data_IF_069738439624
#
_entry.id   IF_069738439624
#
_cell.length_a   1.000
_cell.length_b   1.000
_cell.length_c   1.000
_cell.angle_alpha   90.00
_cell.angle_beta   90.00
_cell.angle_gamma   90.00
#
_symmetry.space_group_name_H-M   'P 1'
#
loop_
_entity.id
_entity.type
_entity.pdbx_description
1 polymer ?
#
# COMPACT_ATOMS: atom_id res chain seq x y z
N UNK A 1 21.71 1.78 -19.70
CA UNK A 1 21.35 3.15 -20.37
C UNK A 1 19.83 2.84 -20.00
N UNK A 2 19.27 3.92 -18.99
CA UNK A 2 17.58 3.67 -19.40
C UNK A 2 17.48 5.57 -20.04
N UNK A 3 16.55 4.81 -20.85
CA UNK A 3 16.30 6.17 -21.87
C UNK A 3 14.50 6.24 -21.74
N UNK A 4 13.44 7.64 -21.93
CA UNK A 4 12.86 7.75 -21.53
C UNK A 4 11.80 8.66 -23.60
N UNK A 5 11.05 7.44 -23.18
CA UNK A 5 10.15 7.88 -24.80
C UNK A 5 8.87 8.25 -25.19
N UNK A 6 8.54 9.06 -25.04
CA UNK A 6 7.18 9.68 -25.20
C UNK A 6 6.20 8.49 -26.49
N UNK A 7 4.80 7.90 -26.21
CA UNK A 7 4.20 7.77 -27.12
C UNK A 7 3.17 8.75 -27.63
N UNK A 8 3.07 9.30 -28.69
CA UNK A 8 2.54 10.08 -29.30
C UNK A 8 0.73 9.14 -29.60
N UNK A 9 0.63 8.05 -29.52
CA UNK A 9 -0.62 7.02 -29.41
C UNK A 9 -1.30 6.74 -28.56
N UNK A 10 -0.88 7.85 -27.38
CA UNK A 10 -1.70 7.74 -26.21
C UNK A 10 -3.34 8.11 -26.58
N UNK A 11 -4.29 7.69 -25.62
CA UNK A 11 -5.62 7.77 -25.74
C UNK A 11 -6.21 8.20 -24.55
N UNK A 12 -7.04 9.41 -24.52
CA UNK A 12 -7.52 9.68 -22.96
C UNK A 12 -8.13 8.45 -22.56
N UNK A 13 -7.99 8.35 -21.33
CA UNK A 13 -8.96 7.41 -20.11
C UNK A 13 -9.50 8.27 -19.57
N UNK A 14 -10.87 7.35 -19.76
CA UNK A 14 -12.02 7.93 -19.18
C UNK A 14 -11.93 7.10 -17.96
N UNK A 15 -12.50 7.76 -16.74
CA UNK A 15 -12.61 6.54 -15.42
C UNK A 15 -14.33 7.05 -14.77
N UNK A 16 -15.01 5.87 -14.59
CA UNK A 16 -16.24 6.06 -13.94
C UNK A 16 -16.36 5.57 -12.63
N UNK A 17 -16.31 6.22 -12.02
CA UNK A 17 -16.23 6.00 -10.07
C UNK A 17 -17.50 5.87 -9.26
N UNK A 18 -17.87 5.19 -8.68
CA UNK A 18 -18.88 4.68 -7.62
C UNK A 18 -17.89 4.91 -6.24
N UNK A 19 -18.64 5.61 -5.25
CA UNK A 19 -17.97 5.76 -4.09
C UNK A 19 -19.20 5.67 -2.72
N UNK A 20 -18.90 4.85 -1.89
CA UNK A 20 -20.32 4.76 -0.87
C UNK A 20 -19.23 5.37 0.42
N UNK A 21 -19.81 5.93 1.28
CA UNK A 21 -19.24 6.25 2.62
C UNK A 21 -20.60 5.71 3.39
N UNK A 22 -19.81 5.07 4.73
CA UNK A 22 -20.84 4.69 5.68
C UNK A 22 -20.13 4.88 7.54
N UNK A 23 -20.71 5.97 7.71
CA UNK A 23 -20.91 6.75 9.10
C UNK A 23 -21.61 5.97 10.44
N UNK A 24 -20.67 5.05 11.08
CA UNK A 24 -21.82 4.79 12.38
C UNK A 24 -21.09 5.52 13.62
N UNK A 25 -21.48 6.13 14.16
CA UNK A 25 -20.53 6.42 15.61
C UNK A 25 -18.97 6.73 15.07
N UNK A 26 -18.06 6.04 16.00
CA UNK A 26 -16.76 6.16 15.88
C UNK A 26 -16.31 4.67 14.27
N UNK A 27 -16.82 4.55 13.76
CA UNK A 27 -17.10 3.68 12.95
C UNK A 27 -17.12 4.32 11.33
N UNK A 28 -16.30 4.24 10.54
CA UNK A 28 -16.32 4.43 8.82
C UNK A 28 -15.69 3.98 7.52
N UNK A 29 -16.44 2.89 6.83
CA UNK A 29 -16.23 2.47 6.42
C UNK A 29 -16.36 3.14 4.60
N UNK A 30 -15.57 3.49 3.95
CA UNK A 30 -15.48 3.93 2.25
C UNK A 30 -15.61 2.49 1.66
N UNK A 31 -15.79 2.29 0.37
CA UNK A 31 -15.85 1.54 -0.69
C UNK A 31 -16.11 2.01 -1.74
N UNK A 32 -15.21 2.06 -2.60
CA UNK A 32 -14.98 2.41 -3.90
C UNK A 32 -14.64 1.30 -4.70
N UNK A 33 -15.22 1.53 -5.88
CA UNK A 33 -15.31 0.94 -7.05
C UNK A 33 -15.01 1.89 -8.29
N UNK A 34 -13.94 1.36 -9.40
CA UNK A 34 -13.27 2.26 -10.36
C UNK A 34 -13.46 1.54 -11.37
N UNK A 35 -14.15 1.46 -12.52
CA UNK A 35 -14.07 1.33 -13.74
C UNK A 35 -13.50 2.20 -14.61
N UNK A 36 -12.09 2.28 -15.17
CA UNK A 36 -11.36 2.85 -16.18
C UNK A 36 -11.22 2.11 -17.22
N UNK A 37 -11.68 2.79 -18.41
CA UNK A 37 -11.02 2.73 -19.80
C UNK A 37 -9.80 2.99 -20.50
N UNK A 38 -9.44 2.67 -21.27
CA UNK A 38 -7.85 3.08 -21.82
C UNK A 38 -6.55 3.50 -20.44
N UNK A 39 -6.90 2.86 -19.19
CA UNK A 39 -5.26 3.13 -18.28
C UNK A 39 -4.71 3.56 -18.88
N UNK A 40 -3.91 4.37 -18.14
CA UNK A 40 -2.32 4.48 -18.76
C UNK A 40 -1.69 3.87 -17.97
N UNK A 41 -0.39 2.89 -18.68
CA UNK A 41 0.39 2.47 -17.85
C UNK A 41 1.59 2.48 -17.98
N UNK A 42 2.37 2.83 -17.15
CA UNK A 42 4.05 2.88 -17.37
C UNK A 42 4.84 1.56 -17.65
N UNK A 43 5.18 1.22 -19.13
CA UNK A 43 5.67 0.32 -19.34
C UNK A 43 7.32 0.48 -19.78
N UNK A 44 8.03 -0.67 -19.18
CA UNK A 44 9.72 -0.73 -19.31
C UNK A 44 9.71 -1.67 -19.89
N UNK A 45 10.75 -1.22 -20.66
CA UNK A 45 11.14 -2.95 -22.01
C UNK A 45 12.45 -2.78 -22.37
N UNK A 46 13.25 -4.00 -22.35
CA UNK A 46 14.25 -3.94 -23.08
C UNK A 46 14.34 -3.28 -24.69
N UNK A 47 15.45 -2.35 -25.05
CA UNK A 47 15.67 -2.30 -26.40
C UNK A 47 15.92 -3.82 -27.26
N UNK A 48 15.40 -4.00 -28.44
CA UNK A 48 15.40 -5.40 -29.46
C UNK A 48 17.30 -5.34 -29.92
N UNK A 49 18.11 -6.25 -29.43
CA UNK A 49 19.37 -6.22 -30.09
C UNK A 49 19.93 -5.18 -28.86
N UNK A 50 19.75 -4.75 -27.93
CA UNK A 50 20.56 -4.01 -26.66
C UNK A 50 19.96 -4.42 -25.48
N UNK A 51 20.19 -5.29 -24.50
CA UNK A 51 19.52 -5.59 -23.17
C UNK A 51 20.30 -4.45 -22.04
N UNK A 52 21.05 -4.00 -22.45
CA UNK A 52 21.62 -2.83 -21.48
C UNK A 52 20.90 -1.83 -21.52
N UNK A 53 20.16 -1.39 -22.51
CA UNK A 53 19.10 0.02 -22.63
C UNK A 53 17.86 -1.07 -22.41
N UNK A 54 17.49 0.29 -21.35
CA UNK A 54 16.09 -0.31 -20.88
C UNK A 54 15.07 1.15 -21.41
N UNK A 55 14.25 0.83 -22.06
CA UNK A 55 13.13 2.12 -22.36
C UNK A 55 12.24 2.06 -21.80
N UNK A 56 11.67 3.04 -20.85
CA UNK A 56 10.45 3.46 -20.15
C UNK A 56 9.58 4.50 -20.69
N UNK A 57 8.78 3.93 -21.11
CA UNK A 57 7.26 4.81 -21.47
C UNK A 57 6.19 4.53 -21.04
N UNK A 58 4.96 4.57 -21.73
CA UNK A 58 3.35 5.24 -21.08
C UNK A 58 2.32 4.21 -22.65
N UNK A 59 1.81 3.19 -22.29
CA UNK A 59 0.70 2.85 -23.01
C UNK A 59 -0.60 2.52 -22.64
N UNK A 60 -1.36 2.40 -23.24
CA UNK A 60 -2.99 2.22 -22.59
C UNK A 60 -3.40 0.57 -22.91
N UNK A 61 -3.55 0.39 -21.75
CA UNK A 61 -4.46 -0.92 -21.56
C UNK A 61 -6.08 -0.91 -22.34
N UNK A 62 -6.93 -1.72 -22.43
CA UNK A 62 -8.17 -1.51 -22.82
C UNK A 62 -8.85 -1.21 -21.37
N UNK A 63 -8.69 -1.84 -20.59
CA UNK A 63 -9.49 -1.18 -18.95
C UNK A 63 -9.20 -2.39 -17.63
N UNK A 64 -9.24 -1.40 -16.80
CA UNK A 64 -9.26 -2.07 -15.35
C UNK A 64 -10.76 -1.67 -14.53
N UNK A 65 -10.47 -2.63 -13.69
CA UNK A 65 -11.56 -2.28 -12.61
C UNK A 65 -10.61 -2.58 -11.57
N UNK A 66 -10.98 -1.21 -10.26
CA UNK A 66 -10.75 -1.94 -9.13
C UNK A 66 -11.56 -1.66 -8.31
N UNK A 67 -11.89 -2.61 -7.07
CA UNK A 67 -12.18 -2.58 -6.02
C UNK A 67 -11.81 -2.14 -4.48
N UNK A 68 -11.86 -1.21 -3.74
CA UNK A 68 -11.30 -0.84 -2.48
C UNK A 68 -12.09 -0.55 -1.34
N UNK A 69 -11.43 -0.97 -0.31
CA UNK A 69 -12.58 -0.57 1.01
C UNK A 69 -11.37 0.20 1.80
N UNK A 70 -11.81 0.58 2.78
CA UNK A 70 -11.23 1.23 3.79
C UNK A 70 -12.08 1.47 5.03
N UNK A 71 -11.62 1.12 6.26
CA UNK A 71 -12.21 0.51 7.55
C UNK A 71 -11.61 1.24 8.32
N UNK A 72 -12.21 2.64 9.23
CA UNK A 72 -11.36 2.89 10.02
C UNK A 72 -12.51 2.73 11.34
N UNK A 73 -12.27 2.56 12.47
CA UNK A 73 -13.17 2.67 13.98
C UNK A 73 -11.67 2.79 14.86
N UNK A 74 -12.89 3.84 15.47
CA UNK A 74 -11.79 4.35 17.06
C UNK A 74 -12.72 4.25 18.31
N UNK A 75 -12.02 3.58 19.57
CA UNK A 75 -13.04 3.66 20.42
C UNK A 75 -11.96 4.55 21.37
N UNK A 76 -12.43 4.81 22.55
CA UNK A 76 -11.68 5.22 23.73
C UNK A 76 -12.36 4.96 25.09
N UNK A 77 -11.90 4.10 25.67
CA UNK A 77 -12.94 3.83 26.85
C UNK A 77 -11.91 4.02 28.22
N UNK A 78 -11.86 4.58 29.10
CA UNK A 78 -11.03 5.50 30.47
C UNK A 78 -9.55 5.88 30.10
N UNK A 79 -8.77 4.99 29.88
CA UNK A 79 -7.50 5.50 29.81
C UNK A 79 -7.20 4.46 28.57
N UNK A 80 -7.93 3.88 28.23
CA UNK A 80 -7.67 3.02 26.74
C UNK A 80 -8.09 3.46 25.71
N UNK A 81 -7.49 3.53 24.43
CA UNK A 81 -7.79 3.68 23.17
C UNK A 81 -7.13 2.82 22.46
N UNK A 82 -8.16 2.62 21.39
CA UNK A 82 -7.75 1.48 20.31
C UNK A 82 -8.25 1.98 19.32
N UNK A 83 -7.49 1.86 17.54
CA UNK A 83 -7.72 2.00 16.62
C UNK A 83 -7.93 1.10 15.55
N UNK A 84 -8.04 0.75 14.92
CA UNK A 84 -8.65 -0.06 14.08
C UNK A 84 -8.41 0.62 12.70
N UNK A 85 -7.92 0.68 11.71
CA UNK A 85 -7.80 1.01 10.24
C UNK A 85 -7.27 -0.35 9.05
N UNK A 86 -8.21 -0.69 8.26
CA UNK A 86 -7.94 -1.87 7.43
C UNK A 86 -8.60 -1.44 6.03
N UNK A 87 -7.34 -1.81 4.77
CA UNK A 87 -7.01 -1.50 3.81
C UNK A 87 -7.42 -2.83 2.89
N UNK A 88 -8.38 -2.64 1.87
CA UNK A 88 -8.60 -3.86 0.88
C UNK A 88 -8.61 -3.05 -0.28
N UNK A 89 -8.01 -3.90 -1.29
CA UNK A 89 -7.55 -3.47 -2.33
C UNK A 89 -7.56 -4.45 -3.56
N UNK A 90 -8.55 -4.68 -4.36
CA UNK A 90 -8.52 -6.06 -5.47
C UNK A 90 -8.63 -4.88 -7.28
N UNK A 91 -7.60 -5.16 -7.88
CA UNK A 91 -7.87 -4.50 -8.99
C UNK A 91 -8.04 -5.92 -10.16
N UNK A 92 -8.74 -5.64 -11.12
CA UNK A 92 -8.40 -6.67 -12.06
C UNK A 92 -7.92 -6.04 -13.72
N UNK A 93 -7.45 -6.13 -13.72
CA UNK A 93 -6.22 -5.66 -14.72
C UNK A 93 -5.09 -6.75 -15.69
N UNK A 94 -5.79 -6.65 -16.89
CA UNK A 94 -4.96 -7.61 -17.96
C UNK A 94 -3.92 -6.77 -18.66
N UNK A 95 -2.59 -7.32 -17.93
CA UNK A 95 -1.61 -6.49 -18.96
C UNK A 95 -0.30 -7.44 -19.73
N UNK A 96 0.10 -6.50 -20.84
CA UNK A 96 0.93 -7.86 -21.93
C UNK A 96 2.57 -8.09 -20.50
N UNK A 97 2.72 -9.48 -20.95
CA UNK A 97 3.84 -10.12 -19.95
C UNK A 97 5.16 -10.17 -20.81
N UNK A 98 5.92 -11.26 -20.68
CA UNK A 98 6.93 -11.41 -21.19
C UNK A 98 6.43 -13.18 -21.85
N UNK A 99 6.92 -13.10 -23.13
CA UNK A 99 6.75 -13.78 -24.08
C UNK A 99 5.15 -14.08 -25.03
N UNK A 100 4.60 -12.83 -25.03
CA UNK A 100 3.07 -12.27 -25.56
C UNK A 100 2.04 -12.94 -24.20
N UNK A 101 2.49 -13.22 -22.71
CA UNK A 101 1.52 -14.38 -22.04
C UNK A 101 0.81 -12.55 -21.37
N UNK A 102 -0.37 -13.17 -21.34
CA UNK A 102 -1.27 -12.09 -20.71
C UNK A 102 -1.32 -12.52 -19.41
N UNK A 103 -0.56 -11.44 -18.51
CA UNK A 103 -0.82 -11.45 -16.76
C UNK A 103 -1.79 -10.98 -16.42
N UNK A 104 -2.74 -11.71 -15.39
CA UNK A 104 -3.71 -11.27 -14.59
C UNK A 104 -3.35 -10.93 -13.20
N UNK A 105 -4.28 -9.76 -12.77
CA UNK A 105 -3.71 -9.44 -11.13
C UNK A 105 -4.25 -10.58 -10.33
N UNK A 106 -3.78 -11.22 -9.20
CA UNK A 106 -3.51 -12.47 -8.50
C UNK A 106 -4.53 -11.93 -7.45
N UNK A 107 -4.26 -12.33 -6.37
CA UNK A 107 -4.57 -12.14 -5.22
C UNK A 107 -5.23 -10.76 -4.32
N UNK A 108 -5.77 -10.14 -3.64
CA UNK A 108 -6.23 -8.47 -3.03
C UNK A 108 -4.96 -8.52 -2.26
N UNK A 109 -4.82 -7.27 -2.10
CA UNK A 109 -3.82 -7.01 -1.42
C UNK A 109 -4.72 -6.23 0.03
N UNK A 110 -4.40 -6.79 0.90
CA UNK A 110 -4.50 -6.43 2.59
C UNK A 110 -3.87 -5.43 3.73
N UNK A 111 -4.01 -5.00 4.11
CA UNK A 111 -3.51 -3.65 5.31
C UNK A 111 -4.21 -3.41 6.82
N UNK A 112 -4.22 -4.31 7.52
CA UNK A 112 -4.45 -4.00 8.79
C UNK A 112 -3.39 -3.34 9.96
N UNK A 113 -3.87 -2.41 10.06
CA UNK A 113 -3.27 -1.67 11.51
C UNK A 113 -3.95 -1.82 12.65
N UNK A 114 -3.75 -1.96 13.86
CA UNK A 114 -4.03 -1.95 15.11
C UNK A 114 -3.57 -1.09 16.27
N UNK A 115 -3.83 0.15 16.50
CA UNK A 115 -3.09 0.84 17.54
C UNK A 115 -3.59 0.91 18.61
N UNK A 116 -2.81 0.63 20.09
CA UNK A 116 -3.47 1.08 21.05
C UNK A 116 -2.86 1.38 22.09
N UNK A 117 -3.47 2.78 22.80
CA UNK A 117 -2.49 3.72 23.48
C UNK A 117 -3.47 3.27 25.07
N UNK A 118 -2.27 3.27 26.15
CA UNK A 118 -2.23 3.05 27.51
C UNK A 118 -2.27 4.24 27.70
N UNK A 119 -3.25 5.54 28.41
CA UNK A 119 -2.98 6.44 29.64
C UNK A 119 -2.41 6.13 30.81
N UNK A 120 -1.70 5.91 31.18
CA UNK A 120 -0.83 5.35 32.74
C UNK A 120 -1.20 6.70 33.79
N UNK A 121 -0.71 6.37 34.61
CA UNK A 121 -1.04 7.34 35.83
C UNK A 121 0.61 7.99 36.04
N UNK A 122 0.92 8.57 36.77
CA UNK A 122 1.91 9.77 36.71
C UNK A 122 2.50 10.25 35.48
N UNK A 123 1.16 10.63 34.19
CA UNK A 123 1.79 11.02 32.34
C UNK A 123 2.57 10.14 31.90
N UNK A 124 2.17 8.64 32.08
CA UNK A 124 2.94 7.67 31.21
C UNK A 124 1.87 7.57 30.20
N UNK A 125 2.37 7.12 28.88
CA UNK A 125 1.58 6.81 27.64
C UNK A 125 2.75 5.93 26.97
N UNK A 126 1.77 4.41 26.85
CA UNK A 126 2.00 3.06 26.12
C UNK A 126 1.32 2.98 25.12
N UNK A 127 2.06 2.95 23.94
CA UNK A 127 1.69 2.64 22.91
C UNK A 127 2.05 1.83 21.79
N UNK A 128 1.34 0.71 21.71
CA UNK A 128 1.34 -0.43 21.16
C UNK A 128 0.77 -0.72 19.50
N UNK A 129 1.55 -0.58 18.53
CA UNK A 129 0.99 -0.74 17.19
C UNK A 129 1.45 -2.24 16.30
N UNK A 130 0.61 -2.64 16.04
CA UNK A 130 0.94 -4.05 15.24
C UNK A 130 0.30 -3.37 13.78
N UNK A 131 1.08 -3.97 12.62
CA UNK A 131 0.91 -3.86 11.51
C UNK A 131 0.77 -5.07 11.06
N UNK A 132 -0.41 -5.39 9.90
CA UNK A 132 0.19 -6.69 9.07
C UNK A 132 -0.16 -6.23 7.76
N UNK A 133 0.18 -7.08 6.65
CA UNK A 133 0.42 -6.51 5.46
C UNK A 133 0.05 -8.08 4.96
N UNK A 134 -1.22 -8.88 4.41
CA UNK A 134 -1.26 -9.55 3.59
C UNK A 134 -1.05 -9.70 2.13
N UNK A 135 0.47 -9.99 1.45
CA UNK A 135 0.89 -9.94 0.42
C UNK A 135 -0.38 -10.28 -0.87
N UNK A 136 0.04 -9.31 -1.83
CA UNK A 136 -1.15 -9.64 -3.10
C UNK A 136 -0.54 -8.58 -4.15
N UNK A 137 -1.60 -8.17 -5.24
CA UNK A 137 -0.99 -7.14 -6.14
C UNK A 137 -2.06 -5.45 -5.65
N UNK A 138 -1.17 -4.79 -6.21
CA UNK A 138 -1.25 -3.26 -5.98
C UNK A 138 -1.04 -3.10 -7.69
N UNK A 139 -2.25 -2.96 -8.59
CA UNK A 139 -1.83 -2.56 -10.01
C UNK A 139 -1.22 -4.21 -10.35
N UNK A 140 0.04 -3.62 -10.97
CA UNK A 140 1.34 -4.32 -11.16
C UNK A 140 2.28 -5.04 -10.54
N UNK A 141 2.04 -3.92 -9.31
CA UNK A 141 3.11 -4.32 -8.08
C UNK A 141 2.32 -5.46 -7.08
N UNK A 142 3.42 -6.63 -7.26
CA UNK A 142 2.87 -7.63 -6.25
C UNK A 142 3.76 -7.21 -5.05
N UNK A 143 2.85 -7.12 -3.88
CA UNK A 143 3.74 -6.86 -2.75
C UNK A 143 3.67 -8.05 -1.83
N UNK A 144 4.67 -8.15 -1.21
CA UNK A 144 4.69 -9.77 0.01
C UNK A 144 4.54 -9.13 1.15
N UNK A 145 4.10 -10.25 1.47
CA UNK A 145 3.36 -10.05 3.37
C UNK A 145 4.71 -9.82 4.04
N UNK A 146 3.88 -9.14 5.12
CA UNK A 146 4.84 -8.74 6.15
C UNK A 146 4.24 -8.44 7.18
N UNK A 147 4.71 -8.29 8.77
CA UNK A 147 4.21 -7.92 9.76
C UNK A 147 4.96 -7.10 10.62
N UNK A 148 4.68 -6.26 11.22
CA UNK A 148 5.40 -5.20 12.20
C UNK A 148 4.87 -4.56 13.89
N UNK A 149 5.70 -5.16 14.45
CA UNK A 149 4.99 -4.43 15.93
C UNK A 149 5.91 -3.29 16.23
N UNK A 150 5.07 -2.20 17.08
CA UNK A 150 6.18 -0.75 17.41
C UNK A 150 5.66 -0.57 18.87
N UNK A 151 6.44 -0.70 19.69
CA UNK A 151 5.90 -0.34 20.88
C UNK A 151 6.96 0.80 21.46
N UNK A 152 5.61 1.93 22.10
CA UNK A 152 6.04 3.30 22.59
C UNK A 152 6.31 3.61 23.91
N UNK A 153 7.14 4.03 24.97
CA UNK A 153 7.03 4.03 26.03
C UNK A 153 7.15 6.15 26.14
N UNK A 154 6.32 7.19 26.73
CA UNK A 154 6.55 8.46 26.63
C UNK A 154 5.48 8.78 27.93
N UNK A 155 6.91 9.75 28.82
CA UNK A 155 6.36 10.04 29.80
C UNK A 155 6.64 11.64 30.02
N UNK A 156 5.82 12.37 30.44
CA UNK A 156 5.35 13.94 30.45
C UNK A 156 6.12 14.50 32.52
N UNK A 157 7.00 15.41 32.12
CA UNK A 157 7.04 15.67 33.36
C UNK A 157 7.56 17.31 33.42
N UNK A 158 7.42 17.86 34.85
CA UNK A 158 6.76 19.51 34.77
C UNK A 158 6.14 20.07 34.11
N UNK A 159 4.90 19.56 34.25
CA UNK A 159 3.36 19.98 33.28
C UNK A 159 3.72 20.03 32.23
N UNK A 160 4.64 18.86 31.23
CA UNK A 160 4.50 18.87 30.05
C UNK A 160 6.00 19.52 29.57
N UNK A 161 6.32 20.70 30.19
CA UNK A 161 7.48 21.13 29.85
C UNK A 161 8.90 19.93 29.34
N UNK A 162 8.93 18.96 30.29
CA UNK A 162 9.70 17.91 29.68
C UNK A 162 8.93 16.88 29.23
N UNK A 163 9.26 16.22 27.43
CA UNK A 163 8.84 14.34 27.18
C UNK A 163 9.83 13.69 27.19
N UNK A 164 9.93 12.66 28.00
CA UNK A 164 10.90 11.63 27.03
C UNK A 164 10.22 10.49 26.75
N UNK A 165 10.52 9.97 25.61
CA UNK A 165 9.97 8.71 24.77
C UNK A 165 10.91 7.57 24.79
N UNK A 166 11.11 6.51 24.53
CA UNK A 166 11.32 4.98 24.35
C UNK A 166 10.98 4.43 23.16
N UNK A 167 11.14 4.80 22.19
CA UNK A 167 10.52 3.98 20.99
C UNK A 167 10.96 2.79 20.10
N UNK A 168 10.43 1.64 20.37
CA UNK A 168 10.62 0.66 19.93
C UNK A 168 10.28 -0.16 18.61
N UNK A 169 10.54 -0.05 17.21
CA UNK A 169 10.42 0.25 15.71
C UNK A 169 10.40 -1.63 15.44
N UNK A 170 9.68 -2.15 14.91
CA UNK A 170 9.78 -4.00 14.26
C UNK A 170 10.82 -4.26 15.39
N UNK A 171 10.21 -4.44 16.81
CA UNK A 171 10.26 -5.46 17.56
C UNK A 171 10.85 -7.15 17.34
N UNK A 172 9.97 -7.30 16.41
CA UNK A 172 10.21 -8.68 15.87
C UNK A 172 10.75 -9.37 14.55
N UNK A 173 11.40 -7.59 13.70
CA UNK A 173 12.10 -7.88 12.80
C UNK A 173 11.09 -8.63 11.56
N UNK A 174 9.81 -8.06 11.25
CA UNK A 174 8.89 -8.94 10.41
C UNK A 174 8.82 -7.92 9.27
N UNK A 175 9.00 -6.38 9.22
CA UNK A 175 8.65 -5.77 8.92
C UNK A 175 10.14 -5.71 7.53
N UNK A 176 9.51 -6.34 6.36
CA UNK A 176 10.25 -6.60 5.02
C UNK A 176 9.41 -6.33 3.78
N UNK A 177 9.47 -4.86 3.81
CA UNK A 177 9.35 -4.06 2.43
C UNK A 177 9.84 -4.56 1.38
N UNK A 178 8.94 -5.89 0.66
CA UNK A 178 9.48 -6.72 -0.76
C UNK A 178 7.92 -6.21 -1.40
N UNK A 179 8.51 -5.86 -2.63
CA UNK A 179 7.62 -5.99 -4.18
C UNK A 179 8.34 -5.84 -5.19
N UNK A 180 7.30 -6.92 -6.14
CA UNK A 180 8.17 -7.18 -7.42
C UNK A 180 6.82 -6.44 -8.44
N UNK A 181 7.87 -5.82 -9.45
CA UNK A 181 6.72 -5.67 -10.76
C UNK A 181 7.41 -6.43 -12.08
N UNK A 182 6.69 -6.60 -12.75
CA UNK A 182 6.51 -7.72 -13.59
C UNK A 182 5.94 -6.88 -14.95
N UNK A 183 6.42 -6.08 -16.33
CA UNK A 183 5.70 -5.94 -17.11
C UNK A 183 6.23 -5.77 -18.69
N UNK A 184 5.90 -6.63 -19.30
CA UNK A 184 7.19 -6.86 -20.69
C UNK A 184 7.82 -7.96 -19.87
N UNK A 185 9.27 -7.12 -21.28
CA UNK A 185 10.42 -8.38 -20.60
C UNK A 185 11.50 -8.20 -19.00
N UNK A 186 10.54 -6.74 -18.46
CA UNK A 186 11.56 -6.36 -17.49
C UNK A 186 10.34 -6.70 -16.39
N UNK A 187 11.46 -7.46 -15.35
CA UNK A 187 11.75 -7.89 -14.10
C UNK A 187 12.40 -6.41 -13.24
N UNK A 188 11.06 -5.68 -12.06
CA UNK A 188 11.54 -4.97 -10.92
C UNK A 188 11.66 -5.39 -10.19
N UNK A 189 12.64 -6.40 -8.88
CA UNK A 189 12.38 -6.06 -7.55
C UNK A 189 12.78 -5.07 -6.34
N UNK A 190 11.97 -4.80 -5.34
CA UNK A 190 12.01 -4.02 -4.44
C UNK A 190 12.40 -4.71 -3.27
N UNK A 191 13.66 -4.30 -2.67
CA UNK A 191 13.77 -5.16 -1.06
C UNK A 191 14.47 -4.27 -0.34
N UNK A 192 13.98 -3.59 0.77
CA UNK A 192 14.03 -2.86 1.84
C UNK A 192 13.85 -3.03 3.13
N UNK A 193 14.89 -3.61 3.61
CA UNK A 193 14.88 -3.65 5.51
C UNK A 193 15.57 -2.44 6.17
N UNK A 194 14.54 -2.36 6.82
CA UNK A 194 15.22 -1.29 8.00
C UNK A 194 16.26 -1.88 8.87
N UNK A 195 17.60 -1.65 8.49
CA UNK A 195 18.61 -1.72 10.16
C UNK A 195 18.74 -0.76 11.56
#
# INVERSE_FOLDING_TARGET
>A
YEQSKGNSQLKTAITHSLSYLLMYKSLFLTLNYDYVYRPLLPVIYSLEGNSAVTVSSQDNLSHRQALSAMLNCRKTYKCYTASLTGFFHKSIMHYPGIDGTTFHDGHPSTILNFDNDFKLPKHFLLSLSWQQVWGGYMESINVKASSSVNLSIKKSFFKDRLRLSLDGYDIFNGDRNRACRQIYNVRSSFNTKYE
#
